data_IF_272047686544
#
_entry.id   IF_272047686544
#
_cell.length_a   1.000
_cell.length_b   1.000
_cell.length_c   1.000
_cell.angle_alpha   90.00
_cell.angle_beta   90.00
_cell.angle_gamma   90.00
#
_symmetry.space_group_name_H-M   'P 1'
#
loop_
_entity.id
_entity.type
_entity.pdbx_description
1 polymer ?
#
# COMPACT_ATOMS: atom_id res chain seq x y z
N UNK A 1 30.21 42.04 -64.44
CA UNK A 1 29.27 42.44 -65.26
C UNK A 1 28.61 40.56 -65.16
N UNK A 2 28.17 39.78 -64.14
CA UNK A 2 27.18 38.54 -64.09
C UNK A 2 26.26 38.99 -63.53
N UNK A 3 24.82 39.09 -64.39
CA UNK A 3 23.37 39.26 -63.97
C UNK A 3 23.17 37.78 -63.18
N UNK A 4 22.83 37.78 -61.91
CA UNK A 4 21.75 36.41 -61.70
C UNK A 4 20.68 36.56 -62.46
N UNK A 5 19.71 35.31 -62.70
CA UNK A 5 18.55 35.09 -63.37
C UNK A 5 17.38 35.29 -62.53
N UNK A 6 16.71 35.99 -62.33
CA UNK A 6 15.58 36.33 -61.41
C UNK A 6 14.49 35.56 -61.40
N UNK A 7 13.84 34.10 -60.49
CA UNK A 7 12.99 33.11 -61.18
C UNK A 7 12.07 34.08 -60.69
N UNK A 8 11.21 33.53 -61.43
CA UNK A 8 9.68 34.44 -61.22
C UNK A 8 8.70 33.63 -59.60
N UNK A 9 8.05 34.49 -59.46
CA UNK A 9 7.59 34.21 -58.11
C UNK A 9 6.75 32.66 -58.14
N UNK A 10 6.12 32.48 -59.38
CA UNK A 10 4.93 31.72 -59.03
C UNK A 10 5.13 30.37 -59.42
N UNK A 11 6.17 29.92 -59.60
CA UNK A 11 6.78 28.38 -59.51
C UNK A 11 7.25 28.11 -58.14
N UNK A 12 7.60 28.82 -57.28
CA UNK A 12 8.17 28.71 -55.84
C UNK A 12 6.49 28.13 -55.04
N UNK A 13 5.90 28.57 -55.63
CA UNK A 13 4.39 28.70 -54.83
C UNK A 13 3.86 27.16 -55.36
N UNK A 14 3.92 26.95 -56.24
CA UNK A 14 3.15 25.29 -56.59
C UNK A 14 4.18 24.58 -56.22
N UNK A 15 5.19 24.19 -55.89
CA UNK A 15 5.92 23.29 -55.31
C UNK A 15 6.07 23.05 -53.74
N UNK A 16 5.31 24.40 -52.81
CA UNK A 16 5.01 24.36 -51.39
C UNK A 16 4.00 23.97 -51.44
N UNK A 17 2.80 24.19 -52.21
CA UNK A 17 1.59 23.38 -52.20
C UNK A 17 1.39 22.16 -52.31
N UNK A 18 2.38 21.54 -53.70
CA UNK A 18 2.58 19.75 -53.69
C UNK A 18 3.54 19.33 -52.13
N UNK A 19 4.36 19.66 -52.09
CA UNK A 19 4.95 19.07 -50.77
C UNK A 19 4.13 19.53 -49.48
N UNK A 20 2.98 20.30 -49.29
CA UNK A 20 2.28 20.63 -48.20
C UNK A 20 0.98 19.72 -47.92
N UNK A 21 0.75 19.44 -49.76
CA UNK A 21 -0.28 18.40 -50.17
C UNK A 21 0.16 16.79 -49.28
N UNK A 22 1.40 16.56 -49.76
CA UNK A 22 2.30 15.57 -49.25
C UNK A 22 2.49 15.31 -47.91
N UNK A 23 3.02 16.06 -47.13
CA UNK A 23 2.86 16.20 -45.87
C UNK A 23 1.70 15.56 -45.41
N UNK A 24 0.41 16.52 -45.45
CA UNK A 24 -0.53 15.87 -45.06
C UNK A 24 -0.97 15.15 -45.62
N UNK A 25 -0.97 14.35 -46.40
CA UNK A 25 -1.24 13.15 -47.18
C UNK A 25 -0.78 11.95 -45.78
N UNK A 26 1.00 12.32 -45.41
CA UNK A 26 1.72 11.39 -44.83
C UNK A 26 1.50 11.59 -42.91
N UNK A 27 0.56 12.79 -43.29
CA UNK A 27 0.13 12.89 -41.55
C UNK A 27 -1.38 12.28 -41.55
N UNK A 28 -2.03 12.07 -42.38
CA UNK A 28 -3.25 10.79 -42.47
C UNK A 28 -3.07 9.50 -42.76
N UNK A 29 -1.71 8.85 -42.92
CA UNK A 29 -1.21 7.52 -42.60
C UNK A 29 -1.90 7.70 -40.70
N UNK A 30 -3.19 7.38 -40.46
CA UNK A 30 -3.61 7.15 -39.25
C UNK A 30 -2.46 6.02 -38.17
N UNK A 31 -2.01 6.22 -37.57
CA UNK A 31 -1.86 5.54 -36.47
C UNK A 31 -2.87 4.68 -36.08
N UNK A 32 -3.17 3.35 -36.38
CA UNK A 32 -4.55 2.56 -35.90
C UNK A 32 -4.53 2.99 -34.30
N UNK A 33 -4.90 3.16 -33.73
CA UNK A 33 -5.15 3.61 -32.43
C UNK A 33 -5.53 1.99 -31.79
N UNK A 34 -4.43 0.98 -31.77
CA UNK A 34 -4.93 -0.01 -30.80
C UNK A 34 -5.98 0.21 -29.62
N UNK A 35 -7.30 -0.66 -29.62
CA UNK A 35 -8.18 -1.05 -29.17
C UNK A 35 -7.94 -1.15 -27.85
N UNK A 36 -7.63 -0.92 -26.29
CA UNK A 36 -7.73 -1.49 -24.98
C UNK A 36 -8.46 -1.58 -24.74
N UNK A 37 -8.90 -2.81 -23.82
CA UNK A 37 -10.19 -3.13 -23.23
C UNK A 37 -9.44 -3.55 -21.31
N UNK A 38 -10.17 -3.09 -20.34
CA UNK A 38 -9.51 -3.77 -19.59
C UNK A 38 -11.02 -3.99 -18.83
N UNK A 39 -10.74 -5.57 -17.90
CA UNK A 39 -11.65 -6.21 -16.99
C UNK A 39 -11.27 -6.68 -15.37
N UNK A 40 -12.04 -6.76 -14.95
CA UNK A 40 -11.68 -7.81 -13.86
C UNK A 40 -11.55 -9.45 -13.65
N UNK A 41 -10.66 -10.18 -13.09
CA UNK A 41 -11.08 -11.57 -12.74
C UNK A 41 -12.16 -11.86 -12.36
N UNK A 42 -12.69 -12.86 -12.98
CA UNK A 42 -13.64 -13.42 -12.81
C UNK A 42 -15.51 -12.75 -13.53
N UNK A 43 -14.81 -11.84 -14.21
CA UNK A 43 -16.09 -11.27 -14.88
C UNK A 43 -16.22 -11.29 -16.04
N UNK A 44 -17.44 -10.95 -17.01
CA UNK A 44 -17.85 -11.14 -18.43
C UNK A 44 -16.87 -10.03 -19.28
N UNK A 45 -16.16 -10.29 -20.55
CA UNK A 45 -15.92 -8.87 -20.76
C UNK A 45 -16.52 -9.17 -22.30
N UNK A 46 -16.34 -8.18 -23.30
CA UNK A 46 -16.48 -7.92 -24.46
C UNK A 46 -15.50 -7.23 -25.29
N UNK A 47 -14.63 -8.04 -26.25
CA UNK A 47 -13.55 -7.78 -27.29
C UNK A 47 -13.91 -7.45 -28.98
N UNK A 48 -14.04 -6.15 -28.99
CA UNK A 48 -15.14 -5.78 -30.19
C UNK A 48 -14.16 -5.99 -31.42
N UNK A 49 -14.65 -6.70 -32.57
CA UNK A 49 -14.22 -6.46 -33.71
C UNK A 49 -14.42 -5.19 -34.14
N UNK A 50 -13.41 -4.91 -35.39
CA UNK A 50 -13.06 -3.96 -36.57
C UNK A 50 -14.52 -4.15 -37.58
N UNK A 51 -15.34 -5.04 -37.47
CA UNK A 51 -16.43 -5.36 -38.56
C UNK A 51 -17.66 -6.12 -37.97
N UNK A 52 -18.56 -5.44 -38.73
CA UNK A 52 -20.49 -5.64 -38.22
C UNK A 52 -20.96 -5.90 -39.61
N UNK A 53 -21.42 -7.38 -39.73
CA UNK A 53 -22.11 -8.19 -40.72
C UNK A 53 -23.16 -6.92 -41.15
N UNK A 54 -23.64 -6.80 -42.59
CA UNK A 54 -24.74 -5.92 -43.03
C UNK A 54 -25.96 -6.76 -42.56
N UNK A 55 -26.65 -6.40 -42.61
CA UNK A 55 -28.19 -6.84 -42.49
C UNK A 55 -28.43 -8.25 -43.33
N UNK A 56 -28.31 -7.17 -44.15
CA UNK A 56 -28.39 -7.77 -45.28
C UNK A 56 -27.64 -9.36 -45.83
N UNK A 57 -26.61 -9.24 -45.34
CA UNK A 57 -25.90 -10.44 -45.05
C UNK A 57 -26.13 -11.54 -43.75
N UNK A 58 -25.55 -12.75 -43.94
CA UNK A 58 -25.20 -13.59 -43.14
C UNK A 58 -23.81 -14.33 -42.97
N UNK A 59 -23.34 -14.65 -41.40
CA UNK A 59 -22.27 -14.85 -41.05
C UNK A 59 -21.97 -16.36 -42.02
N UNK A 60 -22.69 -16.86 -43.08
CA UNK A 60 -22.72 -18.06 -43.73
C UNK A 60 -21.32 -17.11 -45.13
N UNK A 61 -21.59 -16.17 -45.05
CA UNK A 61 -20.67 -15.68 -46.27
C UNK A 61 -19.68 -15.12 -45.40
N UNK A 62 -18.90 -15.65 -44.53
CA UNK A 62 -17.48 -14.90 -43.99
C UNK A 62 -17.03 -15.52 -43.45
N UNK A 63 -15.92 -16.20 -43.13
CA UNK A 63 -14.84 -16.21 -42.48
C UNK A 63 -14.34 -15.31 -41.25
N UNK A 64 -14.13 -16.09 -39.74
CA UNK A 64 -13.86 -14.91 -38.75
C UNK A 64 -12.70 -16.00 -38.00
N UNK A 65 -12.02 -15.15 -37.62
CA UNK A 65 -10.86 -15.77 -36.76
C UNK A 65 -10.91 -15.02 -35.39
N UNK A 66 -10.87 -15.11 -34.10
CA UNK A 66 -10.15 -14.59 -33.46
C UNK A 66 -8.96 -15.13 -32.36
N UNK A 67 -7.92 -14.45 -32.42
CA UNK A 67 -6.42 -15.13 -32.18
C UNK A 67 -5.76 -14.34 -31.06
N UNK A 68 -4.82 -14.95 -30.40
CA UNK A 68 -4.35 -14.81 -29.19
C UNK A 68 -2.90 -14.68 -29.22
N UNK A 69 -2.27 -13.49 -29.42
CA UNK A 69 -0.98 -13.28 -29.81
C UNK A 69 -0.20 -14.18 -31.05
N UNK A 70 -0.93 -13.60 -32.58
CA UNK A 70 -1.48 -14.13 -33.58
C UNK A 70 -1.02 -15.65 -33.93
N UNK A 71 -1.30 -16.43 -32.37
CA UNK A 71 -0.58 -17.97 -32.78
C UNK A 71 -2.07 -18.69 -32.29
N UNK A 72 -2.52 -18.78 -30.94
CA UNK A 72 -3.66 -19.17 -30.57
C UNK A 72 -4.38 -18.52 -31.10
N UNK A 73 -5.31 -19.45 -32.04
CA UNK A 73 -6.75 -19.43 -31.88
C UNK A 73 -7.71 -19.98 -31.30
N UNK A 74 -8.17 -18.92 -30.92
CA UNK A 74 -9.15 -18.34 -29.34
C UNK A 74 -10.84 -19.22 -30.19
N UNK A 75 -10.98 -18.95 -31.42
CA UNK A 75 -12.28 -19.81 -31.53
C UNK A 75 -12.27 -19.41 -33.28
N UNK A 76 -12.49 -20.50 -34.39
CA UNK A 76 -13.29 -19.49 -35.84
C UNK A 76 -14.39 -20.03 -36.15
N UNK A 77 -14.88 -19.43 -37.37
CA UNK A 77 -15.98 -19.56 -37.92
C UNK A 77 -16.09 -19.45 -39.22
N UNK A 78 -16.76 -20.38 -39.76
CA UNK A 78 -16.61 -20.46 -41.32
C UNK A 78 -18.36 -21.25 -41.62
N UNK A 79 -18.74 -20.57 -42.91
CA UNK A 79 -20.00 -21.22 -43.16
C UNK A 79 -21.06 -21.41 -42.16
N UNK A 80 -20.87 -19.88 -41.52
CA UNK A 80 -21.80 -20.06 -40.18
C UNK A 80 -21.86 -20.32 -39.00
N UNK A 81 -21.20 -21.60 -39.16
CA UNK A 81 -20.24 -22.97 -38.21
C UNK A 81 -19.32 -22.91 -37.39
N UNK A 82 -18.75 -22.72 -36.03
CA UNK A 82 -17.77 -22.94 -35.01
C UNK A 82 -17.08 -23.92 -35.77
N UNK A 83 -15.76 -23.76 -36.61
CA UNK A 83 -15.15 -24.66 -36.66
C UNK A 83 -13.59 -24.55 -36.08
N UNK A 84 -13.05 -24.03 -35.12
CA UNK A 84 -12.61 -24.16 -34.12
C UNK A 84 -12.53 -23.33 -32.97
N UNK A 85 -12.02 -24.48 -31.38
CA UNK A 85 -12.09 -23.39 -30.23
C UNK A 85 -11.17 -24.10 -29.68
N UNK A 86 -10.06 -23.34 -29.38
CA UNK A 86 -9.56 -24.01 -27.88
C UNK A 86 -9.29 -24.45 -26.63
N UNK A 87 -9.34 -25.21 -26.39
CA UNK A 87 -9.95 -26.04 -25.46
C UNK A 87 -9.75 -25.16 -23.59
N UNK A 88 -8.54 -24.55 -23.94
CA UNK A 88 -8.83 -23.49 -22.57
C UNK A 88 -9.99 -22.30 -22.53
N UNK A 89 -10.39 -22.71 -23.70
CA UNK A 89 -11.96 -21.09 -23.82
C UNK A 89 -13.10 -22.00 -23.91
N UNK A 90 -13.39 -23.24 -23.83
CA UNK A 90 -14.40 -24.24 -24.09
C UNK A 90 -15.18 -23.81 -22.73
N UNK A 91 -16.90 -23.27 -23.23
CA UNK A 91 -17.34 -23.19 -22.07
C UNK A 91 -17.65 -21.67 -21.95
N UNK A 92 -16.34 -21.19 -22.01
CA UNK A 92 -16.27 -19.14 -21.43
C UNK A 92 -16.15 -18.38 -22.85
N UNK A 93 -15.58 -19.01 -23.87
CA UNK A 93 -16.03 -17.77 -24.85
C UNK A 93 -17.45 -18.43 -25.95
N UNK A 94 -17.84 -16.81 -26.50
CA UNK A 94 -18.72 -16.80 -27.71
C UNK A 94 -18.85 -15.73 -28.46
N UNK A 95 -19.01 -15.70 -29.62
CA UNK A 95 -18.88 -14.37 -30.74
C UNK A 95 -20.28 -14.02 -31.00
N UNK A 96 -20.50 -13.14 -31.11
CA UNK A 96 -21.71 -12.12 -31.33
C UNK A 96 -21.48 -12.37 -33.23
N UNK A 97 -22.72 -12.88 -33.84
CA UNK A 97 -22.84 -13.13 -34.78
C UNK A 97 -23.04 -12.04 -36.32
N UNK A 98 -23.72 -10.80 -35.33
CA UNK A 98 -23.90 -9.74 -36.05
C UNK A 98 -22.19 -8.87 -36.08
N UNK A 99 -22.07 -8.44 -34.59
CA UNK A 99 -20.61 -7.46 -34.87
C UNK A 99 -19.64 -7.75 -34.00
N UNK A 100 -19.22 -9.38 -34.63
CA UNK A 100 -18.23 -10.54 -34.31
C UNK A 100 -17.51 -10.08 -32.62
N UNK A 101 -18.06 -9.16 -32.02
CA UNK A 101 -17.92 -9.32 -30.58
C UNK A 101 -16.94 -10.52 -29.96
N UNK A 102 -16.01 -10.95 -29.52
CA UNK A 102 -15.14 -12.28 -28.70
C UNK A 102 -15.75 -11.68 -27.12
N UNK A 103 -16.81 -12.51 -26.72
CA UNK A 103 -17.52 -12.47 -25.19
C UNK A 103 -16.31 -13.36 -24.50
N UNK A 104 -16.02 -13.20 -23.48
CA UNK A 104 -14.75 -13.87 -22.52
C UNK A 104 -15.86 -13.93 -21.48
N UNK A 105 -15.91 -15.59 -21.04
CA UNK A 105 -16.89 -15.24 -19.70
C UNK A 105 -15.60 -15.95 -18.10
N UNK A 106 -16.00 -15.37 -16.88
CA UNK A 106 -15.04 -15.78 -16.15
C UNK A 106 -13.26 -15.41 -16.44
N UNK A 107 -13.11 -14.31 -16.74
CA UNK A 107 -12.30 -14.00 -17.05
C UNK A 107 -10.70 -14.63 -16.37
N UNK A 108 -9.36 -14.82 -16.64
CA UNK A 108 -8.52 -15.15 -15.84
C UNK A 108 -7.29 -14.15 -16.17
N UNK A 109 -6.38 -14.32 -15.49
CA UNK A 109 -5.45 -13.95 -15.27
C UNK A 109 -4.20 -13.87 -16.88
N UNK A 110 -4.60 -15.23 -17.49
CA UNK A 110 -4.04 -15.92 -18.59
C UNK A 110 -4.67 -15.26 -19.05
N UNK A 111 -5.79 -14.81 -19.65
CA UNK A 111 -6.23 -13.95 -20.51
C UNK A 111 -5.91 -12.96 -21.11
N UNK A 112 -4.82 -11.71 -20.12
CA UNK A 112 -4.36 -11.24 -20.75
C UNK A 112 -3.54 -11.00 -21.68
N UNK A 113 -3.16 -10.41 -22.35
CA UNK A 113 -2.47 -10.49 -23.93
C UNK A 113 -3.11 -9.53 -24.79
N UNK A 114 -2.68 -9.93 -26.41
CA UNK A 114 -2.88 -8.77 -27.18
C UNK A 114 -3.61 -10.05 -28.68
N UNK A 115 -5.05 -9.90 -28.69
CA UNK A 115 -6.10 -10.11 -29.26
C UNK A 115 -5.90 -9.91 -30.45
N UNK A 116 -6.52 -10.52 -31.95
CA UNK A 116 -6.50 -10.40 -33.02
C UNK A 116 -7.64 -10.60 -33.40
N UNK A 117 -9.00 -9.94 -34.44
CA UNK A 117 -9.97 -10.01 -35.29
C UNK A 117 -9.40 -10.19 -36.27
N UNK A 118 -9.66 -11.42 -36.87
CA UNK A 118 -9.54 -11.22 -38.63
C UNK A 118 -10.95 -11.99 -39.16
N UNK A 119 -11.61 -11.04 -40.17
CA UNK A 119 -12.97 -11.18 -41.19
C UNK A 119 -12.41 -11.43 -42.30
N UNK A 120 -12.74 -12.31 -43.14
CA UNK A 120 -12.63 -12.85 -44.71
C UNK A 120 -14.14 -12.61 -45.09
N UNK A 121 -14.36 -11.72 -46.23
CA UNK A 121 -15.59 -12.61 -47.13
C UNK A 121 -15.38 -12.64 -48.07
N UNK A 122 -16.23 -14.16 -47.82
CA UNK A 122 -16.21 -14.93 -48.66
C UNK A 122 -17.00 -14.66 -50.26
N UNK A 123 -16.33 -14.00 -51.18
CA UNK A 123 -17.19 -13.72 -52.56
C UNK A 123 -17.54 -15.48 -52.92
N UNK A 124 -18.71 -15.27 -54.01
CA UNK A 124 -18.27 -16.24 -55.06
C UNK A 124 -17.03 -16.48 -55.54
N UNK A 125 -16.19 -15.32 -56.03
CA UNK A 125 -14.99 -15.70 -56.88
C UNK A 125 -14.01 -16.57 -55.68
N UNK A 126 -13.17 -17.73 -56.21
CA UNK A 126 -12.44 -18.33 -55.19
C UNK A 126 -11.47 -17.77 -54.48
N UNK A 127 -11.29 -16.36 -54.27
CA UNK A 127 -9.93 -16.02 -53.26
C UNK A 127 -11.41 -15.11 -52.08
N UNK A 128 -11.12 -15.34 -50.87
CA UNK A 128 -11.34 -14.84 -49.35
C UNK A 128 -11.07 -13.26 -49.80
N UNK A 129 -11.95 -12.14 -49.41
CA UNK A 129 -11.09 -10.33 -49.17
C UNK A 129 -11.35 -10.35 -47.75
N UNK A 130 -9.95 -10.01 -47.47
CA UNK A 130 -9.70 -9.49 -45.81
C UNK A 130 -10.37 -8.20 -45.74
N UNK A 131 -11.27 -7.65 -44.69
CA UNK A 131 -12.66 -7.35 -44.49
C UNK A 131 -12.04 -6.39 -43.48
N UNK A 132 -11.71 -7.02 -42.34
CA UNK A 132 -11.05 -6.82 -41.04
C UNK A 132 -9.65 -7.34 -40.34
N UNK A 133 -8.69 -6.81 -39.93
CA UNK A 133 -7.42 -7.35 -39.50
C UNK A 133 -7.49 -6.44 -38.98
N UNK A 134 -7.49 -6.45 -37.29
CA UNK A 134 -7.76 -5.10 -35.70
C UNK A 134 -6.86 -6.40 -34.83
N UNK A 135 -6.40 -5.37 -33.89
CA UNK A 135 -5.76 -5.94 -32.54
C UNK A 135 -6.12 -5.47 -31.56
N UNK A 136 -6.86 -5.94 -30.44
CA UNK A 136 -7.30 -5.48 -29.20
C UNK A 136 -5.98 -5.75 -28.17
N UNK A 137 -5.82 -4.49 -27.33
CA UNK A 137 -5.25 -4.95 -26.16
C UNK A 137 -6.12 -5.51 -24.91
N UNK A 138 -6.24 -6.63 -24.72
CA UNK A 138 -7.05 -7.02 -23.05
C UNK A 138 -5.65 -6.84 -22.28
N UNK A 139 -6.24 -5.94 -20.99
CA UNK A 139 -5.57 -5.95 -20.00
C UNK A 139 -6.33 -6.34 -18.62
N UNK A 140 -5.73 -7.31 -18.16
CA UNK A 140 -6.74 -8.07 -17.12
C UNK A 140 -6.77 -7.92 -15.27
N UNK A 141 -7.57 -7.49 -14.56
CA UNK A 141 -7.24 -6.72 -13.31
C UNK A 141 -7.73 -7.47 -12.28
N UNK A 142 -6.57 -8.03 -11.03
CA UNK A 142 -6.85 -8.46 -10.00
C UNK A 142 -6.84 -7.38 -9.13
N UNK A 143 -7.41 -7.33 -7.86
CA UNK A 143 -7.74 -6.79 -7.03
C UNK A 143 -6.15 -6.99 -5.95
N UNK A 144 -5.82 -6.29 -5.55
CA UNK A 144 -4.69 -6.04 -4.41
C UNK A 144 -5.39 -6.52 -3.38
N UNK A 145 -5.08 -7.23 -1.83
CA UNK A 145 -5.38 -7.29 -0.90
C UNK A 145 -5.04 -5.89 -0.10
N UNK A 146 -6.35 -5.93 0.82
CA UNK A 146 -5.59 -4.27 1.76
C UNK A 146 -4.26 -4.73 1.96
N UNK A 147 -3.45 -3.06 2.17
CA UNK A 147 -1.99 -3.29 2.45
C UNK A 147 -1.84 -3.54 4.22
N UNK A 148 -0.99 -4.07 4.60
CA UNK A 148 -0.67 -4.38 5.59
C UNK A 148 0.55 -3.32 6.33
N UNK A 149 0.50 -2.88 7.33
CA UNK A 149 1.33 -2.07 7.82
C UNK A 149 2.06 -2.89 9.07
N UNK A 150 3.25 -3.15 9.34
CA UNK A 150 3.87 -3.84 10.21
C UNK A 150 5.25 -2.60 10.98
N UNK A 151 5.45 -2.67 11.72
CA UNK A 151 6.70 -1.67 12.38
C UNK A 151 7.67 -2.88 13.47
N UNK A 152 8.82 -2.95 13.23
CA UNK A 152 9.44 -3.39 13.93
C UNK A 152 11.24 -2.77 14.29
N UNK A 153 10.94 -2.47 16.07
CA UNK A 153 11.75 -1.57 16.30
C UNK A 153 13.32 -1.93 16.42
N UNK A 154 14.24 -1.22 16.02
CA UNK A 154 15.46 -1.65 15.65
C UNK A 154 16.39 -0.71 17.17
N UNK A 155 15.48 -0.06 16.77
CA UNK A 155 16.38 1.06 18.58
C UNK A 155 15.60 1.90 19.33
N UNK A 156 15.72 1.94 20.04
CA UNK A 156 14.57 2.92 21.20
C UNK A 156 15.47 3.75 22.29
N UNK A 157 15.76 4.71 21.88
CA UNK A 157 16.23 6.06 22.85
C UNK A 157 15.42 7.10 23.14
N UNK A 158 15.75 8.22 24.06
CA UNK A 158 14.88 8.67 24.53
C UNK A 158 14.89 10.26 23.55
N UNK A 159 15.96 10.13 22.42
CA UNK A 159 15.88 10.99 21.16
C UNK A 159 15.07 10.53 20.18
N UNK A 160 15.38 9.27 19.94
CA UNK A 160 14.61 8.45 18.51
C UNK A 160 14.73 7.10 18.64
N UNK A 161 13.49 6.66 18.13
CA UNK A 161 12.95 5.70 18.27
C UNK A 161 13.32 5.25 16.62
N UNK A 162 14.46 4.51 16.11
CA UNK A 162 14.43 3.97 14.91
C UNK A 162 13.42 2.01 14.45
N UNK A 163 13.05 2.26 13.76
CA UNK A 163 12.51 1.31 13.30
C UNK A 163 12.20 1.12 11.47
N UNK A 164 11.92 -0.05 11.12
CA UNK A 164 11.65 -1.14 9.73
C UNK A 164 10.32 -0.91 10.00
N UNK A 165 9.67 0.04 8.89
CA UNK A 165 8.16 -0.23 8.58
C UNK A 165 8.21 -1.06 7.27
N UNK A 166 7.29 -2.23 7.26
CA UNK A 166 7.04 -3.10 5.73
C UNK A 166 5.81 -2.70 5.71
N UNK A 167 5.71 -2.54 4.38
CA UNK A 167 4.19 -2.53 3.86
C UNK A 167 3.85 -3.56 3.07
N UNK A 168 3.26 -4.92 2.67
CA UNK A 168 3.29 -5.39 2.15
C UNK A 168 1.36 -6.16 1.81
N UNK A 169 1.66 -6.33 0.50
CA UNK A 169 -0.08 -6.70 -0.08
C UNK A 169 0.47 -7.78 -1.32
N UNK A 170 -0.98 -8.30 -1.21
CA UNK A 170 -0.74 -9.95 -2.29
C UNK A 170 -1.83 -10.09 -3.33
N UNK A 171 -1.83 -11.20 -3.74
CA UNK A 171 -2.63 -11.40 -5.42
C UNK A 171 -2.96 -10.58 -6.21
N UNK A 172 -2.41 -9.62 -6.63
CA UNK A 172 -3.01 -8.66 -7.54
C UNK A 172 -2.64 -8.47 -8.19
N UNK A 173 -3.22 -8.01 -9.58
CA UNK A 173 -2.39 -8.04 -11.40
C UNK A 173 -2.91 -7.21 -12.16
N UNK A 174 -1.92 -5.91 -12.97
CA UNK A 174 -0.89 -6.05 -13.00
C UNK A 174 0.11 -5.74 -12.10
N UNK A 175 1.76 -5.60 -12.53
CA UNK A 175 2.62 -5.46 -11.73
C UNK A 175 2.65 -3.92 -10.83
N UNK A 176 2.30 -3.87 -9.48
CA UNK A 176 1.98 -2.25 -8.75
C UNK A 176 2.85 -1.61 -8.58
N UNK A 177 2.66 -0.38 -8.57
CA UNK A 177 3.49 0.30 -8.19
C UNK A 177 3.53 0.98 -6.00
N UNK A 178 4.24 1.15 -5.35
CA UNK A 178 4.09 1.12 -4.12
C UNK A 178 4.69 2.50 -3.84
N UNK A 179 3.43 3.58 -3.30
CA UNK A 179 3.35 4.73 -2.53
C UNK A 179 3.42 4.77 -1.38
N UNK A 180 3.62 6.04 -0.62
CA UNK A 180 2.98 6.29 0.23
C UNK A 180 3.74 7.94 1.30
N UNK A 181 3.29 8.20 2.17
CA UNK A 181 3.32 9.35 2.59
C UNK A 181 3.69 9.38 4.30
N UNK A 182 4.54 10.08 4.53
CA UNK A 182 5.08 10.34 6.18
C UNK A 182 4.46 11.90 6.84
N UNK A 183 3.18 11.92 7.59
CA UNK A 183 2.49 13.41 7.96
C UNK A 183 2.61 14.04 6.53
N UNK A 184 2.11 13.71 5.68
CA UNK A 184 1.78 13.95 4.12
C UNK A 184 2.90 14.48 3.42
N UNK A 185 4.45 13.86 3.65
CA UNK A 185 5.10 14.16 3.01
C UNK A 185 5.37 12.56 2.04
N UNK A 186 5.54 13.03 0.68
CA UNK A 186 5.93 11.54 0.08
C UNK A 186 7.07 10.73 0.22
N UNK A 187 7.40 9.73 0.99
CA UNK A 187 8.22 8.86 1.09
C UNK A 187 8.74 7.54 -0.38
N UNK A 188 9.92 6.99 -0.09
CA UNK A 188 10.44 6.19 -1.03
C UNK A 188 10.40 4.62 -0.40
N UNK A 189 9.51 4.23 -1.01
CA UNK A 189 9.79 2.82 -0.67
C UNK A 189 11.06 1.57 -1.26
N UNK A 190 11.54 0.99 -0.46
CA UNK A 190 12.57 0.04 -0.68
C UNK A 190 11.53 -1.13 -1.16
N UNK A 191 11.10 -1.42 -2.08
CA UNK A 191 10.22 -2.40 -2.67
C UNK A 191 10.80 -3.55 -3.79
N UNK A 192 10.10 -4.56 -3.26
CA UNK A 192 10.53 -5.91 -4.10
C UNK A 192 9.03 -6.58 -4.46
N UNK A 193 8.68 -6.64 -5.58
CA UNK A 193 7.56 -7.35 -6.07
C UNK A 193 7.83 -8.89 -6.61
N UNK A 194 7.22 -9.66 -6.01
CA UNK A 194 7.67 -10.92 -6.47
C UNK A 194 6.21 -11.71 -7.01
N UNK A 195 6.43 -12.50 -8.43
CA UNK A 195 5.45 -13.14 -9.11
C UNK A 195 6.15 -14.62 -10.08
N UNK A 196 5.31 -15.23 -9.83
CA UNK A 196 5.77 -16.91 -10.73
C UNK A 196 6.36 -16.69 -11.92
N UNK A 197 5.46 -15.96 -12.65
CA UNK A 197 5.91 -15.47 -13.90
C UNK A 197 5.37 -14.19 -14.38
N UNK A 198 5.16 -13.67 -15.90
CA UNK A 198 4.29 -12.69 -16.34
C UNK A 198 2.80 -12.52 -16.12
N UNK A 199 2.62 -13.69 -15.65
CA UNK A 199 0.78 -13.74 -16.08
C UNK A 199 0.31 -14.96 -14.85
N UNK A 200 1.02 -14.21 -13.63
CA UNK A 200 0.84 -14.96 -12.36
C UNK A 200 0.46 -13.69 -11.49
N UNK A 201 -0.28 -13.94 -10.96
CA UNK A 201 -0.23 -12.61 -9.72
C UNK A 201 0.97 -12.49 -8.77
N UNK A 202 0.52 -10.77 -8.35
CA UNK A 202 1.84 -10.08 -7.59
C UNK A 202 1.96 -9.99 -6.17
N UNK A 203 2.81 -10.30 -5.37
CA UNK A 203 3.29 -10.34 -3.77
C UNK A 203 4.49 -9.28 -3.94
N UNK A 204 3.65 -7.73 -3.64
CA UNK A 204 4.45 -6.75 -3.55
C UNK A 204 4.68 -5.94 -1.87
N UNK A 205 6.11 -5.84 -1.63
CA UNK A 205 6.52 -5.70 0.26
C UNK A 205 7.59 -4.64 -0.82
N UNK A 206 7.05 -3.26 0.74
CA UNK A 206 8.16 -2.30 0.82
C UNK A 206 8.72 -1.93 2.10
N UNK A 207 9.68 -1.46 1.77
CA UNK A 207 10.06 -1.79 3.55
C UNK A 207 10.93 -0.20 3.51
N UNK A 208 10.43 0.75 4.78
CA UNK A 208 11.07 1.76 4.92
C UNK A 208 11.94 1.70 6.62
N UNK A 209 13.24 2.67 6.30
CA UNK A 209 13.83 2.53 7.37
C UNK A 209 13.43 4.07 8.15
N UNK A 210 13.12 4.12 9.35
CA UNK A 210 12.63 5.20 9.96
C UNK A 210 12.88 5.58 10.98
N UNK A 211 13.45 7.01 11.15
CA UNK A 211 13.81 7.41 12.86
C UNK A 211 12.66 8.33 12.68
N UNK A 212 12.28 8.41 14.47
CA UNK A 212 11.24 9.25 14.80
C UNK A 212 11.53 9.90 16.21
N UNK A 213 11.30 11.07 16.34
CA UNK A 213 10.85 11.77 17.23
C UNK A 213 10.18 12.01 17.96
N UNK A 214 8.87 11.84 17.31
CA UNK A 214 7.58 12.23 17.88
C UNK A 214 6.73 11.26 17.29
N UNK A 215 5.08 11.04 17.54
CA UNK A 215 4.28 10.12 16.81
C UNK A 215 4.30 11.09 15.12
N UNK A 216 4.18 9.99 14.63
CA UNK A 216 4.03 9.81 12.99
C UNK A 216 3.09 8.94 12.93
N UNK A 217 2.26 9.68 11.43
CA UNK A 217 1.24 9.07 10.46
C UNK A 217 1.83 8.28 8.98
N UNK A 218 1.76 7.31 9.33
CA UNK A 218 2.37 6.56 7.90
C UNK A 218 1.15 6.05 6.82
N UNK A 219 1.50 6.66 5.78
CA UNK A 219 0.46 6.02 4.82
C UNK A 219 1.20 5.07 3.90
N UNK A 220 0.61 3.43 3.52
CA UNK A 220 1.15 3.00 2.28
C UNK A 220 0.17 2.92 1.30
N UNK A 221 0.60 2.92 -0.03
CA UNK A 221 -0.56 2.95 -1.10
C UNK A 221 -0.31 2.15 -2.24
N UNK A 222 -1.37 0.90 -2.82
CA UNK A 222 -0.48 0.03 -3.39
C UNK A 222 -1.11 0.40 -5.11
N UNK A 223 -0.55 1.24 -5.66
CA UNK A 223 -1.17 1.78 -7.22
C UNK A 223 -1.02 0.69 -7.97
N UNK A 224 -1.72 0.65 -9.07
CA UNK A 224 -2.20 -0.63 -9.99
C UNK A 224 -3.32 -0.29 -11.55
N UNK A 225 -3.18 -0.08 -12.54
CA UNK A 225 -3.68 -0.19 -13.28
C UNK A 225 -4.91 1.13 -13.30
N UNK A 226 -4.46 2.41 -12.99
CA UNK A 226 -5.31 3.83 -12.41
C UNK A 226 -6.30 3.59 -10.99
N UNK A 227 -5.93 1.95 -10.41
CA UNK A 227 -6.69 1.71 -8.84
C UNK A 227 -5.38 2.08 -7.81
N UNK A 228 -5.84 2.45 -6.79
CA UNK A 228 -5.19 2.41 -5.72
C UNK A 228 -5.74 1.78 -4.71
N UNK A 229 -4.92 0.87 -3.63
CA UNK A 229 -5.88 0.59 -2.58
C UNK A 229 -4.61 0.91 -1.28
N UNK A 230 -4.99 1.56 -0.26
CA UNK A 230 -4.04 2.63 0.73
C UNK A 230 -4.52 2.16 2.29
N UNK A 231 -3.39 2.07 3.22
CA UNK A 231 -3.78 1.67 4.45
C UNK A 231 -3.23 2.76 5.25
N UNK A 232 -3.43 3.58 6.14
CA UNK A 232 -2.61 4.49 7.00
C UNK A 232 -3.08 4.14 9.00
N UNK A 233 -1.28 4.08 8.88
CA UNK A 233 -0.91 3.74 10.71
C UNK A 233 -0.87 4.41 11.42
N UNK A 234 -0.84 4.66 12.68
CA UNK A 234 -0.47 6.18 13.38
C UNK A 234 0.98 4.54 13.92
N UNK A 235 2.38 5.25 14.24
CA UNK A 235 2.85 5.32 15.11
C UNK A 235 3.41 6.16 15.74
N UNK A 236 3.56 5.49 17.23
CA UNK A 236 3.73 5.94 18.84
C UNK A 236 5.10 5.97 19.38
N UNK A 237 5.55 7.05 19.71
CA UNK A 237 7.05 7.41 20.48
C UNK A 237 6.77 6.72 21.62
N UNK A 238 7.57 5.96 22.17
CA UNK A 238 7.73 5.49 23.41
C UNK A 238 8.46 6.03 24.27
N UNK A 239 7.93 6.85 25.02
CA UNK A 239 8.92 7.79 26.40
C UNK A 239 9.53 6.91 27.75
N UNK A 240 10.43 5.78 27.44
CA UNK A 240 11.00 5.51 27.82
C UNK A 240 11.96 5.81 28.74
N UNK A 241 12.08 7.09 29.27
CA UNK A 241 13.04 7.94 30.21
C UNK A 241 13.23 6.89 31.22
N UNK A 242 14.27 6.18 32.03
CA UNK A 242 14.61 5.77 32.94
C UNK A 242 15.84 6.86 32.50
N UNK A 243 15.72 8.13 33.48
CA UNK A 243 16.93 8.97 34.02
C UNK A 243 17.79 8.22 34.55
N UNK A 244 19.20 8.01 33.97
CA UNK A 244 19.82 6.84 34.77
C UNK A 244 20.49 8.34 36.49
N UNK A 245 19.35 7.65 37.58
CA UNK A 245 19.81 8.48 39.08
C UNK A 245 21.43 8.48 38.99
N UNK A 246 21.47 9.41 38.62
CA UNK A 246 23.01 9.82 38.75
C UNK A 246 23.60 9.77 40.25
N UNK A 247 24.50 8.83 40.56
CA UNK A 247 24.67 8.98 42.08
C UNK A 247 24.97 10.40 42.39
N UNK A 248 25.14 10.79 43.16
CA UNK A 248 25.33 12.34 44.05
C UNK A 248 26.86 12.26 44.02
N UNK A 249 27.21 13.61 43.55
CA UNK A 249 28.93 13.65 43.02
C UNK A 249 29.86 13.15 44.44
N UNK A 250 30.40 12.63 44.80
CA UNK A 250 31.61 12.62 45.32
C UNK A 250 31.44 13.72 46.33
N UNK A 251 31.45 14.98 45.67
CA UNK A 251 31.43 16.43 46.15
C UNK A 251 30.50 16.60 47.73
N UNK A 252 28.95 16.35 46.76
CA UNK A 252 27.78 16.80 47.62
C UNK A 252 27.82 15.46 48.77
N UNK A 253 28.19 14.24 48.40
CA UNK A 253 28.40 12.99 49.39
C UNK A 253 29.09 13.72 50.83
N UNK A 254 30.15 14.36 50.17
CA UNK A 254 31.52 14.63 51.27
C UNK A 254 30.79 15.91 51.84
N UNK A 255 30.22 16.65 51.22
CA UNK A 255 29.47 18.13 51.71
C UNK A 255 28.86 17.76 52.91
N UNK A 256 27.80 16.82 52.60
CA UNK A 256 26.77 16.60 53.59
C UNK A 256 27.18 15.52 54.34
N UNK A 257 28.38 14.84 54.45
CA UNK A 257 28.51 13.99 55.81
C UNK A 257 29.81 14.91 56.64
N UNK A 258 30.34 16.17 55.76
CA UNK A 258 31.06 17.22 56.62
C UNK A 258 30.13 18.02 57.77
N UNK A 259 28.96 18.31 56.89
CA UNK A 259 28.12 19.25 57.97
C UNK A 259 27.41 18.59 58.92
N UNK A 260 27.25 17.09 58.65
CA UNK A 260 26.86 16.22 59.98
C UNK A 260 27.79 15.72 60.72
N UNK A 261 28.87 15.83 60.59
CA UNK A 261 29.71 15.96 61.62
C UNK A 261 30.19 17.23 62.37
N UNK A 262 30.25 18.64 61.41
CA UNK A 262 30.02 19.67 62.34
C UNK A 262 29.27 19.89 63.13
N UNK A 263 27.77 19.46 62.94
CA UNK A 263 26.43 19.56 63.60
C UNK A 263 26.52 18.10 64.70
N UNK A 264 27.10 17.06 64.81
CA UNK A 264 27.81 16.55 65.80
C UNK A 264 28.45 16.93 66.75
N UNK A 265 29.75 17.81 66.17
CA UNK A 265 30.74 18.08 67.06
C UNK A 265 30.24 19.11 67.99
N UNK A 266 28.67 20.43 67.34
CA UNK A 266 28.33 21.13 67.74
C UNK A 266 27.56 20.95 68.87
N UNK A 267 26.81 19.71 68.70
CA UNK A 267 25.62 18.83 69.92
C UNK A 267 26.90 18.84 70.62
N UNK A 268 27.85 17.86 70.32
CA UNK A 268 28.70 17.06 71.55
C UNK A 268 29.22 18.47 72.76
N UNK A 269 29.89 19.62 71.95
CA UNK A 269 30.22 20.99 72.69
C UNK A 269 29.20 21.44 73.35
N UNK A 270 28.35 21.54 72.77
CA UNK A 270 27.04 22.28 73.93
C UNK A 270 26.54 21.38 74.90
N UNK A 271 26.74 20.34 74.50
CA UNK A 271 26.18 19.60 75.61
C UNK A 271 27.59 19.04 77.04
N UNK A 272 28.96 19.34 76.36
CA UNK A 272 29.63 19.39 77.18
C UNK A 272 29.63 20.87 78.17
N UNK A 273 29.23 21.87 77.48
CA UNK A 273 28.98 23.30 77.85
C UNK A 273 27.65 23.75 78.58
N UNK A 274 26.55 22.71 78.78
CA UNK A 274 25.67 22.93 79.09
C UNK A 274 25.78 22.26 81.26
N UNK A 275 26.15 22.63 81.97
CA UNK A 275 26.02 21.93 83.22
C UNK A 275 25.63 21.28 83.48
N UNK A 276 26.34 20.36 83.86
CA UNK A 276 25.52 18.63 84.40
C UNK A 276 25.09 19.59 85.93
N UNK A 277 23.79 20.04 85.91
CA UNK A 277 22.89 19.82 87.18
C UNK A 277 22.73 18.77 87.83
N UNK A 278 23.37 18.13 88.24
CA UNK A 278 23.32 17.35 89.27
C UNK A 278 22.80 17.96 90.32
N UNK A 279 21.27 17.39 90.72
CA UNK A 279 20.81 17.98 92.43
C UNK A 279 19.93 16.52 92.37
N UNK A 280 20.34 15.97 93.72
CA UNK A 280 20.09 14.78 94.14
C UNK A 280 18.88 15.42 95.28
N UNK A 281 17.99 14.53 95.20
CA UNK A 281 16.64 14.18 96.20
C UNK A 281 16.42 15.76 97.40
N UNK A 282 14.97 15.76 98.07
CA UNK A 282 13.84 14.76 98.60
C UNK A 282 12.64 15.51 98.87
N UNK A 283 11.53 14.80 98.54
CA UNK A 283 10.32 15.28 99.79
C UNK A 283 9.06 15.79 99.25
N UNK A 284 8.04 15.24 98.83
CA UNK A 284 6.35 14.91 99.12
C UNK A 284 5.29 16.29 100.28
N UNK A 285 4.62 16.08 100.03
CA UNK A 285 3.36 15.82 99.72
C UNK A 285 1.96 17.02 99.13
N UNK A 286 0.78 15.91 98.40
CA UNK A 286 -0.47 16.49 98.55
C UNK A 286 -0.90 17.66 98.01
N UNK A 287 -2.42 17.81 97.70
CA UNK A 287 -3.22 16.98 97.16
C UNK A 287 -4.21 17.56 95.92
N UNK A 288 -5.51 16.66 95.77
CA UNK A 288 -6.89 16.30 95.09
C UNK A 288 -7.05 18.24 94.42
N UNK A 289 -7.95 17.92 93.70
CA UNK A 289 -9.08 18.35 93.14
C UNK A 289 -9.70 17.68 91.75
N UNK A 290 -10.15 16.96 91.52
CA UNK A 290 -11.59 16.82 90.97
C UNK A 290 -11.65 18.11 89.46
N UNK A 291 -12.46 17.20 88.24
CA UNK A 291 -13.61 15.94 88.64
C UNK A 291 -14.13 16.62 86.69
N UNK A 292 -14.25 15.19 86.34
CA UNK A 292 -15.08 14.99 85.18
C UNK A 292 -14.89 15.06 83.86
N UNK A 293 -15.27 14.44 82.72
CA UNK A 293 -16.00 13.06 82.48
C UNK A 293 -15.65 12.62 81.44
N UNK A 294 -15.74 11.52 82.00
CA UNK A 294 -15.92 10.32 81.10
C UNK A 294 -15.39 9.67 80.09
N UNK A 295 -14.58 9.03 78.98
CA UNK A 295 -15.35 6.75 79.16
C UNK A 295 -16.21 7.18 78.04
N UNK A 296 -15.98 6.08 77.28
CA UNK A 296 -15.67 5.11 77.78
C UNK A 296 -15.02 4.22 76.08
N UNK A 297 -13.81 3.51 76.23
CA UNK A 297 -13.04 2.16 76.46
C UNK A 297 -13.28 0.86 75.69
N UNK A 298 -12.49 0.38 75.59
CA UNK A 298 -11.97 -0.91 75.01
C UNK A 298 -12.77 -1.69 74.64
N UNK A 299 -12.14 -2.01 72.99
CA UNK A 299 -11.60 -3.44 73.19
C UNK A 299 -12.29 -4.89 73.54
N UNK A 300 -12.30 -6.00 73.05
CA UNK A 300 -11.24 -6.73 72.51
C UNK A 300 -11.83 -7.78 71.25
N UNK A 301 -10.38 -8.59 70.85
CA UNK A 301 -10.40 -9.50 70.64
C UNK A 301 -11.34 -11.21 70.47
N UNK A 302 -10.96 -11.80 69.81
CA UNK A 302 -11.05 -13.40 69.05
C UNK A 302 -13.13 -13.71 68.08
N UNK A 303 -12.89 -14.24 67.28
CA UNK A 303 -12.81 -15.74 67.24
C UNK A 303 -12.87 -16.04 65.67
N UNK A 304 -11.91 -17.29 65.05
CA UNK A 304 -12.23 -18.17 64.37
C UNK A 304 -13.50 -18.23 63.66
N UNK A 305 -13.22 -19.22 62.31
CA UNK A 305 -14.39 -19.92 61.48
C UNK A 305 -13.79 -19.68 60.09
N UNK A 306 -12.92 -20.60 59.05
CA UNK A 306 -13.30 -21.55 58.84
C UNK A 306 -13.76 -21.34 57.38
N UNK A 307 -13.15 -22.33 56.59
CA UNK A 307 -13.59 -22.92 54.99
C UNK A 307 -13.37 -22.24 53.74
N UNK A 308 -12.97 -22.42 52.63
CA UNK A 308 -13.02 -23.68 51.81
C UNK A 308 -13.71 -22.76 50.41
N UNK A 309 -13.76 -23.11 49.25
CA UNK A 309 -12.47 -23.57 48.29
C UNK A 309 -13.00 -22.87 47.21
N UNK A 310 -12.22 -22.71 45.91
CA UNK A 310 -11.95 -23.24 44.31
C UNK A 310 -13.44 -22.58 43.77
N UNK A 311 -13.07 -22.14 42.47
CA UNK A 311 -13.57 -22.56 41.06
C UNK A 311 -14.28 -21.66 40.56
N UNK A 312 -15.06 -21.39 39.58
CA UNK A 312 -14.15 -21.55 38.32
C UNK A 312 -12.91 -20.42 37.49
#
# INVERSE_FOLDING_TARGET
MTCLPVVPPALALRRWLGFGLYVMLCLSLGYALEKEVKSKVGEKVGLPCCHEIPSSESLHNYRVYWQKNTTEVVLAYAEGKMISKHERYENRTQMDSRNLTLWISAVEILDNGSYQCVVQHLKSSQNPVVVCDERVTFTVIADFSKPNITAEVSTNTCESTEMVVTCSSHGGFPKPKISGALNNKSVVWNASCVSESSLSPYNVTGKLLLNMTKDVSITCSIEYNDFAKSTTLLLRKTNYCVVPTVPPSYNVITASSIIIIIFFLAITLLARYLPRHVCSHCCKPQDSVEEGVKECTKLPLSSKGTSKTSSL
#
